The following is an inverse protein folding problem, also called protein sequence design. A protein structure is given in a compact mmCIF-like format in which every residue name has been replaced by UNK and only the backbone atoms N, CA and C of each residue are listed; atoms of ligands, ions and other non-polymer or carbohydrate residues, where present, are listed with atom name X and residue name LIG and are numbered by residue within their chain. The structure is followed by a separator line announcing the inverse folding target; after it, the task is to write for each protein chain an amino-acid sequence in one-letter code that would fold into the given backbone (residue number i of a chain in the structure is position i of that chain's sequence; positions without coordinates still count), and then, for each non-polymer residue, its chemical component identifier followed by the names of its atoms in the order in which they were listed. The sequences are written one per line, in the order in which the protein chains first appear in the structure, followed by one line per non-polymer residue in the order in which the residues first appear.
data_IF_150464304741
#
_entry.id   IF_150464304741
#
_cell.length_a   1.000
_cell.length_b   1.000
_cell.length_c   1.000
_cell.angle_alpha   90.00
_cell.angle_beta   90.00
_cell.angle_gamma   90.00
#
_symmetry.space_group_name_H-M   'P 1'
#
loop_
_entity.id
_entity.type
_entity.pdbx_description
1 polymer ?
#
# COMPACT_ATOMS: atom_id res chain seq x y z
N UNK A 1 7.35 31.94 -21.13
CA UNK A 1 6.44 30.59 -20.98
C UNK A 1 6.68 29.97 -19.48
N UNK A 2 6.42 30.51 -18.49
CA UNK A 2 6.18 29.82 -17.43
C UNK A 2 6.22 28.35 -17.37
N UNK A 3 7.12 27.66 -16.93
CA UNK A 3 7.32 26.14 -16.86
C UNK A 3 6.84 26.55 -15.69
N UNK A 4 5.71 25.46 -14.69
CA UNK A 4 4.58 25.12 -13.86
C UNK A 4 6.04 24.20 -13.00
N UNK A 5 6.64 25.20 -12.09
CA UNK A 5 7.24 24.70 -11.08
C UNK A 5 6.02 24.25 -9.77
N UNK A 6 5.48 23.10 -10.09
CA UNK A 6 5.29 22.38 -8.90
C UNK A 6 6.10 21.10 -8.54
N UNK A 7 7.32 21.20 -8.47
CA UNK A 7 8.10 20.45 -7.28
C UNK A 7 7.50 20.10 -6.09
N UNK A 8 5.70 19.72 -6.12
CA UNK A 8 5.55 18.89 -5.22
C UNK A 8 6.76 18.12 -4.52
N UNK A 9 7.26 18.39 -3.64
CA UNK A 9 7.69 17.69 -2.48
C UNK A 9 6.81 16.30 -2.40
N UNK A 10 6.66 14.95 -3.12
CA UNK A 10 5.95 14.22 -2.47
C UNK A 10 5.53 14.24 -1.23
N UNK A 11 4.55 14.70 -0.38
CA UNK A 11 4.30 14.19 0.98
C UNK A 11 4.52 12.95 1.01
N UNK A 12 5.36 11.96 0.31
CA UNK A 12 4.95 10.46 -0.39
C UNK A 12 4.82 9.37 0.29
N UNK A 13 3.56 9.57 0.88
CA UNK A 13 3.15 8.52 1.93
C UNK A 13 3.35 7.04 0.82
N UNK A 14 2.85 7.25 -0.89
CA UNK A 14 3.35 6.51 -1.50
C UNK A 14 4.24 5.98 -2.06
N UNK A 15 4.63 4.98 -3.11
CA UNK A 15 5.76 4.48 -3.67
C UNK A 15 6.15 5.51 -4.89
N UNK A 16 7.52 5.75 -5.33
CA UNK A 16 7.47 5.86 -6.49
C UNK A 16 7.11 5.32 -7.66
N UNK A 17 6.34 6.30 -8.86
CA UNK A 17 5.87 5.23 -9.73
C UNK A 17 6.93 5.20 -10.95
N UNK A 18 7.23 3.96 -10.69
CA UNK A 18 8.51 3.49 -11.50
C UNK A 18 7.95 2.40 -12.62
N UNK A 19 6.63 1.90 -12.87
CA UNK A 19 6.04 0.91 -13.38
C UNK A 19 5.00 1.53 -13.90
N UNK A 20 4.82 1.21 -15.40
CA UNK A 20 3.79 1.27 -15.96
C UNK A 20 2.46 0.28 -15.58
N UNK A 21 2.74 -0.48 -15.02
CA UNK A 21 1.31 -0.98 -14.54
C UNK A 21 0.55 -0.36 -13.42
N UNK A 22 -0.73 -0.18 -13.85
CA UNK A 22 -1.20 0.85 -13.25
C UNK A 22 -1.81 -0.02 -12.13
N UNK A 23 -1.58 -1.04 -11.57
CA UNK A 23 -1.74 -1.72 -10.70
C UNK A 23 -1.00 -0.91 -9.41
N UNK A 24 0.49 -0.75 -9.80
CA UNK A 24 1.49 -0.35 -9.24
C UNK A 24 1.82 1.45 -9.03
N UNK A 25 0.56 1.60 -9.88
CA UNK A 25 0.58 3.57 -9.84
C UNK A 25 -0.05 4.01 -8.03
N UNK A 26 0.39 5.04 -8.03
CA UNK A 26 -0.02 5.72 -6.13
C UNK A 26 -0.24 4.72 -5.16
N UNK A 27 0.64 3.67 -5.06
CA UNK A 27 0.49 2.67 -4.11
C UNK A 27 1.14 3.53 -2.63
N UNK A 28 0.19 3.55 -1.61
CA UNK A 28 0.57 3.44 -0.25
C UNK A 28 2.09 2.63 0.29
N UNK A 29 2.80 3.36 0.58
CA UNK A 29 3.65 3.04 1.70
C UNK A 29 3.18 2.47 2.90
N UNK A 30 3.57 0.68 2.81
CA UNK A 30 2.85 0.04 3.68
C UNK A 30 4.03 -1.03 4.74
N UNK A 31 3.46 -1.54 5.73
CA UNK A 31 4.41 -2.46 6.34
C UNK A 31 5.04 -3.46 5.52
N UNK A 32 4.45 -4.28 4.74
CA UNK A 32 4.48 -5.74 3.88
C UNK A 32 5.39 -5.11 3.12
N UNK A 33 5.61 -3.95 2.70
CA UNK A 33 6.58 -3.49 1.53
C UNK A 33 6.07 -3.67 0.12
N UNK A 34 4.61 -4.19 -0.51
CA UNK A 34 4.21 -4.44 -1.40
C UNK A 34 3.94 -2.62 -2.08
N UNK A 35 3.84 -3.29 -3.24
CA UNK A 35 3.97 -2.48 -4.54
C UNK A 35 2.89 -2.42 -5.74
N UNK A 36 1.74 -3.10 -4.85
CA UNK A 36 0.78 -3.81 -6.05
C UNK A 36 -0.59 -3.50 -4.88
N UNK A 37 -1.55 -2.86 -5.39
CA UNK A 37 -2.66 -2.82 -4.92
C UNK A 37 -3.32 -4.09 -4.77
N UNK A 38 -3.85 -4.87 -6.23
CA UNK A 38 -3.68 -6.24 -5.89
C UNK A 38 -2.86 -7.39 -4.64
N UNK A 39 -1.71 -7.00 -4.72
CA UNK A 39 -1.15 -7.42 -3.16
C UNK A 39 -1.12 -7.13 -2.12
N UNK A 40 -1.41 -6.14 -1.77
CA UNK A 40 -1.39 -5.29 -0.61
C UNK A 40 -3.38 -5.64 -0.25
N UNK A 41 -3.81 -5.51 -1.31
CA UNK A 41 -5.56 -6.25 -0.63
C UNK A 41 -5.26 -7.65 0.24
N UNK A 42 -4.72 -8.08 -1.19
CA UNK A 42 -4.49 -10.03 -0.25
C UNK A 42 -3.90 -10.22 0.90
N UNK A 43 -2.93 -9.13 1.12
CA UNK A 43 -2.10 -9.45 2.03
C UNK A 43 -2.78 -8.33 3.72
N UNK A 44 -3.94 -7.72 3.25
CA UNK A 44 -4.98 -7.23 4.84
C UNK A 44 -5.98 -8.21 5.02
N UNK A 45 -6.32 -8.96 3.82
CA UNK A 45 -7.25 -10.30 4.44
C UNK A 45 -6.54 -10.82 4.92
N UNK A 46 -5.06 -11.69 4.76
CA UNK A 46 -4.64 -12.83 4.91
C UNK A 46 -4.50 -12.01 6.98
N UNK A 47 -3.70 -11.18 6.97
CA UNK A 47 -3.62 -10.71 8.08
C UNK A 47 -5.12 -10.26 9.20
N UNK A 48 -5.86 -9.76 8.67
CA UNK A 48 -7.36 -9.81 9.63
C UNK A 48 -7.98 -10.90 9.63
N UNK A 49 -7.91 -12.24 8.97
CA UNK A 49 -7.81 -13.23 9.63
C UNK A 49 -7.20 -14.18 10.24
N UNK A 50 -6.10 -13.90 10.58
CA UNK A 50 -5.30 -14.73 11.50
C UNK A 50 -5.40 -13.30 12.52
N UNK A 51 -5.74 -12.82 12.58
CA UNK A 51 -6.22 -11.73 14.03
C UNK A 51 -7.14 -11.94 13.82
N UNK A 52 -8.65 -12.69 13.52
CA UNK A 52 -9.65 -13.42 13.97
C UNK A 52 -9.44 -14.85 14.39
N UNK A 53 -8.88 -15.35 14.17
CA UNK A 53 -8.13 -16.92 14.32
C UNK A 53 -7.27 -16.35 16.11
N UNK A 54 -6.72 -16.31 15.70
CA UNK A 54 -5.98 -15.78 17.48
C UNK A 54 -6.97 -14.66 18.37
N UNK A 55 -7.67 -14.29 18.02
CA UNK A 55 -8.86 -13.90 18.99
C UNK A 55 -9.75 -14.93 19.59
N UNK A 56 -10.13 -15.74 18.45
CA UNK A 56 -10.73 -16.66 18.77
C UNK A 56 -10.03 -17.95 20.08
N UNK A 57 -9.33 -18.29 19.94
CA UNK A 57 -7.88 -18.82 20.35
C UNK A 57 -7.90 -18.74 21.95
N UNK A 58 -8.17 -17.03 22.29
CA UNK A 58 -7.99 -16.78 23.65
C UNK A 58 -9.39 -16.58 24.49
N UNK A 59 -10.77 -16.96 23.73
CA UNK A 59 -11.81 -17.27 24.78
C UNK A 59 -11.92 -18.87 24.70
N UNK A 60 -10.83 -19.42 24.54
CA UNK A 60 -11.50 -20.88 24.76
C UNK A 60 -10.19 -20.93 26.33
#
# INVERSE_FOLDING_TARGET
MAGMAEDREPHGYTYPNTSDDPDQIDVLRNRFGLRSHVALARAYWQHAAESEAATRQFER
#
